data_IF_678209125600
#
_entry.id   IF_678209125600
#
_cell.length_a   1.000
_cell.length_b   1.000
_cell.length_c   1.000
_cell.angle_alpha   90.00
_cell.angle_beta   90.00
_cell.angle_gamma   90.00
#
_symmetry.space_group_name_H-M   'P 1'
#
loop_
_entity.id
_entity.type
_entity.pdbx_description
1 polymer ?
#
# COMPACT_ATOMS: atom_id res chain seq x y z
N UNK A 1 26.94 -1.03 22.81
CA UNK A 1 25.20 -0.78 22.71
C UNK A 1 24.68 -0.96 21.44
N UNK A 2 23.44 -1.84 21.48
CA UNK A 2 23.23 -2.16 20.79
C UNK A 2 22.22 -1.19 19.92
N UNK A 3 21.68 -0.79 19.02
CA UNK A 3 20.87 0.66 18.54
C UNK A 3 19.53 0.15 18.42
N UNK A 4 18.68 0.76 19.02
CA UNK A 4 17.13 0.42 18.50
C UNK A 4 17.62 0.85 16.98
N UNK A 5 17.17 -0.41 15.83
CA UNK A 5 16.86 -0.42 14.61
C UNK A 5 16.61 0.65 14.29
N UNK A 6 15.16 1.30 14.77
CA UNK A 6 14.55 2.43 14.26
C UNK A 6 15.05 3.43 13.80
N UNK A 7 16.48 4.04 14.57
CA UNK A 7 17.02 5.20 15.03
C UNK A 7 18.10 5.39 13.16
N UNK A 8 18.38 3.83 13.14
CA UNK A 8 18.85 3.75 12.16
C UNK A 8 18.72 3.93 10.71
N UNK A 9 17.29 3.20 10.74
CA UNK A 9 16.29 3.35 9.57
C UNK A 9 15.70 4.93 9.16
N UNK A 10 16.08 5.47 10.27
CA UNK A 10 15.22 7.24 10.15
C UNK A 10 16.84 8.46 9.82
N UNK A 11 17.95 7.46 10.07
CA UNK A 11 19.29 8.02 9.44
C UNK A 11 19.36 7.58 7.94
N UNK A 12 19.09 6.63 7.73
CA UNK A 12 19.18 5.97 6.19
C UNK A 12 17.95 7.58 5.37
N UNK A 13 16.58 7.60 5.86
CA UNK A 13 15.81 8.41 4.97
C UNK A 13 16.63 10.11 4.96
N UNK A 14 16.69 10.30 6.29
CA UNK A 14 17.83 11.79 6.30
C UNK A 14 18.30 12.18 5.31
N UNK A 15 19.64 11.00 5.43
CA UNK A 15 20.79 10.97 4.32
C UNK A 15 20.14 10.81 2.86
N UNK A 16 18.81 10.35 2.19
CA UNK A 16 18.62 10.28 1.18
C UNK A 16 17.94 11.31 0.81
N UNK A 17 17.07 11.40 1.50
CA UNK A 17 16.28 13.29 1.26
C UNK A 17 17.54 14.39 1.55
N UNK A 18 18.24 14.78 2.14
CA UNK A 18 19.05 15.59 1.82
C UNK A 18 20.25 15.32 0.75
N UNK A 19 20.72 14.25 0.44
CA UNK A 19 21.38 13.89 -0.81
C UNK A 19 22.61 14.05 0.16
N UNK A 20 23.08 14.19 0.88
CA UNK A 20 24.26 15.33 1.45
C UNK A 20 23.93 14.25 3.43
N UNK A 21 25.45 14.07 3.79
CA UNK A 21 26.09 13.51 4.74
C UNK A 21 26.78 13.91 5.41
N UNK A 22 26.42 14.85 7.05
CA UNK A 22 27.14 14.89 8.36
C UNK A 22 26.75 14.65 9.39
N UNK A 23 27.00 14.10 10.74
CA UNK A 23 26.85 14.01 11.30
C UNK A 23 25.81 15.28 12.52
N UNK A 24 26.47 16.79 11.58
CA UNK A 24 25.35 17.55 11.99
C UNK A 24 23.86 17.72 11.24
N UNK A 25 23.93 17.53 10.08
CA UNK A 25 22.88 17.11 9.53
C UNK A 25 21.71 16.58 10.23
N UNK A 26 22.47 15.05 10.89
CA UNK A 26 22.09 13.77 11.18
C UNK A 26 21.30 14.90 12.65
N UNK A 27 21.87 15.27 13.54
CA UNK A 27 21.82 16.14 14.98
C UNK A 27 20.30 16.99 14.72
N UNK A 28 20.79 17.87 13.21
CA UNK A 28 19.36 18.37 13.58
C UNK A 28 18.28 18.06 12.56
N UNK A 29 18.21 16.99 12.13
CA UNK A 29 16.86 16.60 11.36
C UNK A 29 16.46 15.47 12.59
N UNK A 30 16.91 14.48 13.36
CA UNK A 30 17.04 13.86 14.05
C UNK A 30 16.70 14.26 15.57
N UNK A 31 17.16 15.62 16.11
CA UNK A 31 17.06 16.40 17.52
C UNK A 31 17.89 15.03 18.59
N UNK A 32 18.98 14.77 17.53
CA UNK A 32 19.49 13.88 18.61
C UNK A 32 21.31 14.22 19.08
N UNK A 33 22.15 14.33 20.24
CA UNK A 33 22.89 14.72 20.85
C UNK A 33 24.26 14.14 19.46
N UNK A 34 25.47 15.15 19.67
CA UNK A 34 26.46 15.09 18.52
C UNK A 34 26.79 13.82 18.29
N UNK A 35 27.42 13.09 19.47
CA UNK A 35 28.00 11.96 19.71
C UNK A 35 27.16 10.60 19.14
N UNK A 36 25.98 10.68 19.24
CA UNK A 36 24.95 9.50 18.69
C UNK A 36 25.16 9.98 17.14
N UNK A 37 24.69 11.31 16.73
CA UNK A 37 25.19 11.22 15.38
C UNK A 37 26.21 10.83 14.52
N UNK A 38 27.22 10.91 15.25
CA UNK A 38 28.23 10.41 14.64
C UNK A 38 28.59 8.74 14.90
N UNK A 39 27.55 8.04 15.95
CA UNK A 39 27.52 6.64 15.65
C UNK A 39 26.88 6.20 14.60
N UNK A 40 25.52 7.05 14.30
CA UNK A 40 25.00 6.91 13.37
C UNK A 40 25.69 7.19 12.49
N UNK A 41 26.42 8.12 12.05
CA UNK A 41 27.26 7.73 10.75
C UNK A 41 28.40 7.04 10.56
N UNK A 42 28.57 6.46 11.48
CA UNK A 42 29.66 4.95 11.29
C UNK A 42 28.85 3.94 10.84
N UNK A 43 27.68 3.76 11.82
CA UNK A 43 27.30 2.72 11.61
C UNK A 43 26.44 2.87 9.58
N UNK A 44 26.34 3.85 9.52
CA UNK A 44 25.58 3.85 8.03
C UNK A 44 27.20 3.62 7.02
N UNK A 45 28.48 4.02 7.53
CA UNK A 45 29.31 3.84 6.94
C UNK A 45 29.83 2.23 7.34
N UNK A 46 29.64 1.59 7.87
CA UNK A 46 29.73 0.52 8.01
C UNK A 46 28.58 -0.59 6.85
N UNK A 47 27.70 -0.24 6.67
CA UNK A 47 26.40 -0.69 5.81
C UNK A 47 26.84 -0.47 4.67
N UNK A 48 27.76 0.37 4.32
CA UNK A 48 28.13 0.81 2.55
C UNK A 48 27.04 1.68 2.39
N UNK A 49 26.34 2.56 2.98
CA UNK A 49 25.34 3.83 2.53
C UNK A 49 26.51 5.02 2.35
N UNK A 50 27.51 5.31 3.02
CA UNK A 50 28.09 6.57 3.28
C UNK A 50 29.50 6.05 3.40
N UNK A 51 30.50 6.62 2.25
CA UNK A 51 31.99 6.58 1.86
C UNK A 51 32.54 7.89 2.77
N UNK A 52 33.70 7.32 3.26
CA UNK A 52 34.19 8.79 3.44
C UNK A 52 35.63 8.70 2.78
N UNK A 53 35.71 10.03 2.36
CA UNK A 53 37.10 10.08 1.60
C UNK A 53 37.75 11.60 2.82
N UNK A 54 38.89 11.35 2.64
CA UNK A 54 40.11 12.17 3.00
C UNK A 54 39.88 13.36 2.54
N UNK A 55 39.80 13.44 0.95
CA UNK A 55 40.13 14.99 0.41
C UNK A 55 38.45 15.42 0.46
N UNK A 56 36.98 14.61 0.19
CA UNK A 56 35.87 15.36 0.07
C UNK A 56 34.78 15.34 1.38
N UNK A 57 35.52 14.53 2.26
CA UNK A 57 34.64 14.38 3.30
C UNK A 57 33.45 13.05 3.40
N UNK A 58 32.82 13.05 3.52
CA UNK A 58 31.74 12.21 4.41
C UNK A 58 30.84 12.43 2.64
N UNK A 59 30.17 11.24 1.71
CA UNK A 59 29.77 10.90 0.81
C UNK A 59 28.95 10.11 0.94
N UNK A 60 27.39 10.18 0.12
CA UNK A 60 26.74 9.05 -0.06
C UNK A 60 27.47 8.25 -0.93
N UNK A 61 27.50 6.62 -1.02
CA UNK A 61 28.19 5.49 -1.61
C UNK A 61 27.65 5.41 -3.15
N UNK A 62 27.64 5.51 -4.68
CA UNK A 62 27.92 5.98 -5.42
C UNK A 62 27.09 4.86 -6.00
N UNK A 63 27.24 3.60 -5.49
CA UNK A 63 26.55 2.35 -5.87
C UNK A 63 25.01 2.16 -5.10
N UNK A 64 25.46 2.53 -3.71
CA UNK A 64 24.10 2.69 -2.71
C UNK A 64 22.99 4.05 -3.42
N UNK A 65 23.51 5.28 -4.00
CA UNK A 65 22.56 5.57 -4.80
C UNK A 65 22.01 5.13 -5.71
N UNK A 66 22.72 4.32 -6.74
CA UNK A 66 23.09 3.52 -8.06
C UNK A 66 21.70 2.70 -7.50
N UNK A 67 21.40 1.82 -6.27
CA UNK A 67 20.47 0.77 -6.21
C UNK A 67 19.34 1.71 -5.59
N UNK A 68 19.48 3.15 -4.71
CA UNK A 68 17.78 3.50 -4.70
C UNK A 68 17.49 4.41 -5.66
N UNK A 69 18.53 5.30 -6.44
CA UNK A 69 17.76 5.69 -7.65
C UNK A 69 17.46 4.84 -8.73
N UNK A 70 17.72 4.11 -8.87
CA UNK A 70 16.86 2.58 -9.58
C UNK A 70 15.77 2.73 -8.93
N UNK A 71 15.00 3.34 -9.06
CA UNK A 71 13.21 3.07 -9.64
C UNK A 71 14.00 2.78 -11.09
N UNK A 72 14.67 1.79 -11.09
CA UNK A 72 14.64 1.13 -13.03
C UNK A 72 13.14 1.04 -13.02
N UNK A 73 12.96 1.60 -14.73
CA UNK A 73 11.51 1.25 -15.29
C UNK A 73 11.10 0.14 -14.72
N UNK A 74 10.14 0.15 -14.41
CA UNK A 74 9.68 -0.93 -13.96
C UNK A 74 9.49 -2.30 -15.40
N UNK A 75 10.13 -3.13 -15.15
CA UNK A 75 10.53 -4.36 -15.97
C UNK A 75 9.16 -4.92 -16.50
N UNK A 76 9.13 -4.26 -17.67
CA UNK A 76 7.55 -4.72 -18.39
C UNK A 76 6.93 -5.70 -18.54
N UNK A 77 8.09 -6.79 -18.68
CA UNK A 77 7.53 -8.49 -18.35
C UNK A 77 7.23 -8.86 -16.93
N UNK A 78 8.11 -8.04 -15.96
CA UNK A 78 8.02 -8.54 -14.80
C UNK A 78 6.19 -7.82 -14.13
N UNK A 79 6.27 -6.55 -14.63
CA UNK A 79 4.80 -5.89 -14.35
C UNK A 79 4.02 -6.63 -15.57
N UNK A 80 3.87 -7.13 -16.26
CA UNK A 80 3.46 -8.33 -16.90
C UNK A 80 2.69 -9.25 -15.78
N UNK A 81 3.68 -10.27 -15.88
CA UNK A 81 3.06 -11.45 -15.11
C UNK A 81 3.28 -11.04 -13.60
N UNK A 82 3.45 -10.11 -13.00
CA UNK A 82 2.56 -9.84 -11.45
C UNK A 82 1.01 -9.56 -11.58
N UNK A 83 0.73 -8.54 -12.80
CA UNK A 83 -0.58 -8.12 -13.45
C UNK A 83 -1.67 -9.68 -13.43
N UNK A 84 -0.86 -10.42 -14.48
CA UNK A 84 -1.59 -11.80 -14.75
C UNK A 84 -1.93 -12.53 -13.67
N UNK A 85 -1.05 -12.32 -12.61
CA UNK A 85 -0.89 -13.68 -11.31
C UNK A 85 -1.88 -12.44 -10.44
N UNK A 86 -1.63 -11.35 -10.23
CA UNK A 86 -2.76 -11.13 -8.99
C UNK A 86 -4.31 -10.69 -9.79
N UNK A 87 -4.19 -10.41 -10.91
CA UNK A 87 -5.92 -10.80 -11.57
C UNK A 87 -6.56 -12.50 -11.32
N UNK A 88 -5.76 -13.38 -11.85
CA UNK A 88 -5.90 -14.75 -11.60
C UNK A 88 -6.42 -14.98 -10.14
N UNK A 89 -5.66 -14.60 -8.95
CA UNK A 89 -5.66 -14.73 -7.99
C UNK A 89 -6.76 -13.36 -7.21
N UNK A 90 -7.06 -12.75 -7.84
CA UNK A 90 -8.26 -11.57 -6.90
C UNK A 90 -9.70 -12.63 -7.52
N UNK A 91 -9.68 -13.00 -9.19
CA UNK A 91 -10.62 -14.01 -8.99
C UNK A 91 -10.61 -15.42 -8.77
N UNK A 92 -9.76 -15.90 -8.69
CA UNK A 92 -9.78 -16.87 -7.52
C UNK A 92 -10.35 -16.93 -6.24
N UNK A 93 -10.03 -16.14 -5.46
CA UNK A 93 -10.72 -15.22 -4.18
C UNK A 93 -12.34 -15.08 -4.52
N UNK A 94 -12.54 -14.34 -5.49
CA UNK A 94 -14.08 -14.04 -5.58
C UNK A 94 -14.83 -15.06 -6.29
N UNK A 95 -14.18 -16.24 -6.70
CA UNK A 95 -15.17 -17.01 -7.16
C UNK A 95 -15.12 -18.44 -5.73
N UNK A 96 -14.34 -18.42 -4.75
CA UNK A 96 -14.40 -18.97 -3.68
C UNK A 96 -15.46 -18.15 -2.78
N UNK A 97 -15.70 -17.06 -2.49
CA UNK A 97 -16.15 -15.64 -2.16
C UNK A 97 -17.66 -15.97 -2.44
N UNK A 98 -17.95 -16.41 -3.82
CA UNK A 98 -18.98 -16.76 -4.16
C UNK A 98 -19.38 -14.92 -5.04
N UNK A 99 -18.70 -14.18 -5.49
CA UNK A 99 -18.69 -12.71 -5.72
C UNK A 99 -18.22 -12.77 -7.25
N UNK A 100 -18.72 -11.47 -8.00
CA UNK A 100 -18.06 -11.41 -9.44
C UNK A 100 -16.95 -10.33 -9.32
N UNK A 101 -16.74 -9.60 -8.35
CA UNK A 101 -15.67 -8.55 -8.16
C UNK A 101 -15.72 -7.26 -8.19
N UNK A 102 -15.37 -6.39 -7.52
CA UNK A 102 -15.39 -5.28 -8.03
C UNK A 102 -14.72 -4.64 -9.47
N UNK A 103 -15.61 -3.50 -10.27
CA UNK A 103 -15.28 -3.08 -11.25
C UNK A 103 -13.59 -2.73 -11.47
N UNK A 104 -13.74 -1.52 -10.13
CA UNK A 104 -12.62 -0.62 -9.85
C UNK A 104 -11.49 -1.45 -9.82
N UNK A 105 -11.22 -2.29 -9.29
CA UNK A 105 -10.83 -3.78 -8.48
C UNK A 105 -9.81 -4.14 -10.22
N UNK A 106 -11.15 -4.72 -10.67
CA UNK A 106 -10.47 -5.06 -12.14
C UNK A 106 -9.60 -4.22 -13.10
N UNK A 107 -10.33 -2.50 -13.04
CA UNK A 107 -9.40 -1.74 -13.80
C UNK A 107 -8.51 -1.95 -13.32
N UNK A 108 -7.61 -1.68 -12.49
CA UNK A 108 -6.36 -1.38 -11.48
C UNK A 108 -5.48 -2.43 -12.27
N UNK A 109 -5.63 -4.14 -11.54
CA UNK A 109 -5.35 -5.39 -12.23
C UNK A 109 -4.67 -5.94 -13.11
N UNK A 110 -5.94 -5.95 -14.12
CA UNK A 110 -5.90 -6.12 -15.37
C UNK A 110 -4.86 -6.25 -16.27
N UNK A 111 -4.18 -6.97 -16.90
CA UNK A 111 -2.77 -6.65 -18.42
C UNK A 111 -3.39 -6.15 -19.02
N UNK A 112 -2.57 -5.72 -19.99
CA UNK A 112 -3.11 -4.96 -20.99
C UNK A 112 -4.60 -3.91 -21.34
N UNK A 113 -4.69 -3.97 -22.65
CA UNK A 113 -5.88 -2.83 -22.46
C UNK A 113 -7.47 -3.59 -22.64
N UNK A 114 -7.39 -4.63 -22.44
CA UNK A 114 -8.68 -5.45 -22.44
C UNK A 114 -10.24 -5.09 -21.72
N UNK A 115 -11.24 -5.42 -21.78
CA UNK A 115 -12.72 -4.44 -21.56
C UNK A 115 -12.65 -5.63 -19.78
N UNK A 116 -13.00 -4.49 -18.70
CA UNK A 116 -13.48 -5.51 -17.71
C UNK A 116 -14.27 -6.89 -17.41
N UNK A 117 -15.49 -6.41 -18.31
CA UNK A 117 -16.09 -7.36 -18.46
C UNK A 117 -15.35 -8.55 -19.72
N UNK A 118 -14.45 -8.76 -20.77
CA UNK A 118 -13.81 -9.75 -21.00
C UNK A 118 -12.80 -10.39 -20.00
N UNK A 119 -12.03 -9.93 -19.48
CA UNK A 119 -11.01 -10.04 -18.35
C UNK A 119 -12.11 -10.91 -17.22
N UNK A 120 -13.44 -10.33 -16.55
CA UNK A 120 -14.38 -11.26 -15.84
C UNK A 120 -14.44 -12.40 -16.47
N UNK A 121 -15.35 -12.61 -17.54
CA UNK A 121 -15.70 -13.70 -18.52
C UNK A 121 -14.78 -14.72 -18.49
N UNK A 122 -13.66 -14.43 -18.86
CA UNK A 122 -12.60 -15.51 -19.19
C UNK A 122 -11.70 -16.09 -18.03
N UNK A 123 -11.29 -15.29 -17.17
CA UNK A 123 -10.66 -15.76 -15.91
C UNK A 123 -11.97 -16.16 -14.78
N UNK A 124 -12.87 -15.73 -14.64
CA UNK A 124 -14.20 -15.92 -13.34
C UNK A 124 -14.62 -17.06 -13.64
N UNK A 125 -15.57 -17.02 -14.85
CA UNK A 125 -16.86 -17.78 -15.56
C UNK A 125 -15.79 -18.80 -15.85
N UNK A 126 -14.82 -18.68 -17.64
CA UNK A 126 -14.74 -19.88 -18.07
C UNK A 126 -13.37 -20.66 -17.63
N UNK A 127 -12.37 -20.03 -16.66
CA UNK A 127 -11.09 -20.98 -15.56
C UNK A 127 -11.45 -21.36 -14.64
N UNK A 128 -12.43 -20.51 -14.20
CA UNK A 128 -12.72 -21.11 -12.64
C UNK A 128 -14.25 -21.55 -12.53
N UNK A 129 -15.07 -21.29 -12.41
CA UNK A 129 -16.63 -21.92 -12.87
C UNK A 129 -16.75 -22.62 -13.60
N UNK A 130 -16.08 -22.83 -14.94
CA UNK A 130 -16.28 -23.86 -16.13
C UNK A 130 -15.94 -25.11 -16.36
N UNK A 131 -14.20 -24.96 -15.96
CA UNK A 131 -13.12 -25.50 -15.95
C UNK A 131 -12.54 -26.58 -14.87
N UNK A 132 -12.95 -25.20 -13.97
CA UNK A 132 -12.23 -25.54 -12.79
C UNK A 132 -10.91 -26.08 -12.36
N UNK A 133 -10.22 -24.80 -12.97
CA UNK A 133 -9.00 -24.71 -13.37
C UNK A 133 -8.30 -24.00 -11.92
N UNK A 134 -6.61 -24.77 -11.86
CA UNK A 134 -6.11 -24.10 -10.26
C UNK A 134 -5.94 -22.60 -11.00
N UNK A 135 -5.19 -21.96 -9.83
CA UNK A 135 -4.84 -20.65 -9.97
C UNK A 135 -3.63 -20.53 -10.74
N UNK A 136 -2.49 -21.51 -10.62
CA UNK A 136 -1.43 -21.12 -11.69
C UNK A 136 -1.81 -21.82 -12.89
N UNK A 137 -2.83 -22.84 -13.13
CA UNK A 137 -3.28 -23.23 -14.94
C UNK A 137 -4.16 -22.09 -14.98
N UNK A 138 -5.13 -21.28 -14.53
CA UNK A 138 -5.57 -20.18 -14.68
C UNK A 138 -4.69 -18.70 -15.16
N UNK A 139 -3.85 -18.51 -14.87
CA UNK A 139 -3.00 -17.75 -14.62
C UNK A 139 -1.97 -17.98 -15.97
N UNK A 140 -1.65 -19.19 -16.68
CA UNK A 140 -1.48 -19.36 -17.88
C UNK A 140 -2.35 -19.85 -18.71
N UNK A 141 -3.81 -19.44 -18.46
CA UNK A 141 -4.84 -19.23 -19.95
C UNK A 141 -5.30 -18.07 -19.70
N UNK A 142 -5.23 -17.36 -18.90
CA UNK A 142 -5.49 -16.02 -19.15
C UNK A 142 -3.73 -15.37 -20.12
N UNK A 143 -2.56 -16.00 -19.27
CA UNK A 143 -1.50 -15.52 -20.67
C UNK A 143 -1.94 -16.06 -21.85
N UNK A 144 -2.39 -16.85 -22.34
CA UNK A 144 -2.15 -17.39 -23.49
C UNK A 144 -3.09 -17.08 -24.11
N UNK A 145 -4.20 -16.27 -23.57
CA UNK A 145 -5.45 -15.45 -24.32
C UNK A 145 -5.20 -14.52 -24.59
N UNK A 146 -4.37 -13.67 -23.63
CA UNK A 146 -3.71 -12.38 -23.62
C UNK A 146 -2.59 -12.03 -25.07
N UNK A 147 -1.57 -13.35 -25.28
CA UNK A 147 -1.04 -13.42 -26.38
C UNK A 147 -1.50 -13.46 -27.37
N UNK A 148 -2.69 -14.79 -27.99
CA UNK A 148 -3.42 -14.12 -29.05
C UNK A 148 -4.28 -13.46 -28.97
N UNK A 149 -4.44 -12.17 -28.51
CA UNK A 149 -5.00 -10.93 -28.32
C UNK A 149 -3.88 -9.96 -28.99
N UNK A 150 -2.68 -10.20 -28.65
CA UNK A 150 -1.59 -9.09 -28.74
C UNK A 150 -1.32 -8.01 -27.49
N UNK A 151 -2.08 -8.67 -26.57
CA UNK A 151 -1.93 -7.71 -25.26
C UNK A 151 -0.93 -8.39 -24.07
N UNK A 152 -0.07 -9.31 -24.37
CA UNK A 152 1.03 -9.64 -24.43
C UNK A 152 2.62 -8.86 -24.45
N UNK A 153 3.51 -8.81 -23.41
CA UNK A 153 4.87 -8.62 -24.29
C UNK A 153 5.78 -9.05 -25.32
N UNK A 154 6.39 -8.05 -26.24
CA UNK A 154 6.90 -9.20 -27.64
C UNK A 154 7.79 -10.19 -27.29
N UNK A 155 8.35 -9.95 -26.04
CA UNK A 155 9.68 -11.64 -25.78
C UNK A 155 8.61 -12.13 -24.92
N UNK A 156 8.15 -13.09 -25.20
CA UNK A 156 7.62 -14.28 -24.62
C UNK A 156 8.22 -15.09 -23.72
N UNK A 157 10.04 -14.91 -23.80
CA UNK A 157 10.79 -16.40 -23.45
C UNK A 157 10.82 -16.50 -22.16
N UNK A 158 9.95 -17.23 -21.60
CA UNK A 158 9.85 -17.76 -20.10
C UNK A 158 8.79 -16.88 -19.25
N UNK A 159 7.70 -16.73 -19.88
CA UNK A 159 7.12 -16.10 -19.04
C UNK A 159 6.07 -16.63 -18.29
N UNK A 160 5.69 -17.69 -19.03
CA UNK A 160 5.22 -19.22 -18.32
C UNK A 160 6.11 -19.30 -16.90
N UNK A 161 7.40 -19.37 -17.35
CA UNK A 161 7.90 -20.14 -15.94
C UNK A 161 7.57 -18.94 -15.14
N UNK A 162 7.69 -17.81 -15.32
CA UNK A 162 7.82 -16.60 -14.20
C UNK A 162 6.62 -16.64 -13.52
N UNK A 163 5.63 -16.92 -14.21
CA UNK A 163 3.86 -16.89 -13.41
C UNK A 163 3.78 -18.36 -12.94
N UNK A 164 4.64 -19.27 -13.58
CA UNK A 164 4.13 -20.78 -12.35
C UNK A 164 5.22 -20.62 -10.99
N UNK A 165 6.04 -19.90 -11.33
CA UNK A 165 6.94 -19.16 -9.91
C UNK A 165 6.26 -18.37 -9.17
N UNK A 166 5.91 -17.50 -9.46
CA UNK A 166 4.99 -16.38 -8.52
C UNK A 166 3.61 -17.01 -8.16
N UNK A 167 2.90 -17.89 -9.10
CA UNK A 167 1.42 -18.06 -8.51
C UNK A 167 1.75 -19.41 -7.34
N UNK A 168 2.89 -20.15 -7.46
CA UNK A 168 3.08 -21.48 -6.83
C UNK A 168 3.28 -21.51 -5.02
N UNK A 169 3.17 -19.47 -4.73
CA UNK A 169 3.25 -19.38 -3.37
C UNK A 169 1.95 -19.15 -3.17
N UNK A 170 0.65 -18.74 -3.80
CA UNK A 170 -0.60 -19.07 -3.68
C UNK A 170 -1.62 -20.31 -3.50
N UNK A 171 -0.42 -21.17 -4.52
CA UNK A 171 -1.97 -22.32 -5.60
C UNK A 171 -2.25 -22.79 -4.31
N UNK A 172 -3.41 -23.87 -4.41
CA UNK A 172 -3.98 -24.35 -3.42
C UNK A 172 -5.41 -24.70 -4.20
N UNK A 173 -5.96 -26.08 -3.80
CA UNK A 173 -7.77 -26.19 -3.81
C UNK A 173 -8.48 -24.78 -3.86
N UNK A 174 -9.20 -24.85 -4.23
CA UNK A 174 -10.57 -23.70 -4.45
C UNK A 174 -11.31 -24.12 -3.13
N UNK A 175 -11.58 -23.17 -2.18
CA UNK A 175 -12.51 -24.00 -0.89
C UNK A 175 -13.29 -22.55 -0.74
N UNK A 176 -15.06 -23.07 -0.50
CA UNK A 176 -15.72 -21.93 -0.03
C UNK A 176 -15.36 -20.99 1.17
N UNK A 177 -15.65 -19.51 0.90
CA UNK A 177 -15.91 -19.02 2.10
C UNK A 177 -16.84 -17.86 2.26
N UNK A 178 -17.46 -18.22 3.00
CA UNK A 178 -19.07 -18.51 3.83
C UNK A 178 -18.59 -17.02 5.25
N UNK A 179 -17.38 -17.00 5.76
CA UNK A 179 -17.55 -16.42 6.90
C UNK A 179 -16.73 -14.75 6.99
N UNK A 180 -17.77 -14.15 7.45
CA UNK A 180 -17.16 -12.45 6.47
C UNK A 180 -16.18 -12.41 7.55
N UNK A 181 -15.52 -12.57 8.42
CA UNK A 181 -14.56 -12.20 9.48
C UNK A 181 -13.28 -12.91 8.05
N UNK A 182 -13.32 -14.13 7.50
CA UNK A 182 -11.94 -14.68 6.16
C UNK A 182 -12.63 -13.41 5.43
N UNK A 183 -13.41 -13.66 5.15
CA UNK A 183 -13.66 -12.48 3.60
C UNK A 183 -12.94 -10.96 3.79
N UNK A 184 -13.25 -10.55 5.19
CA UNK A 184 -13.02 -9.10 5.32
C UNK A 184 -11.06 -9.01 5.55
N UNK A 185 -10.77 -10.21 6.12
CA UNK A 185 -9.24 -10.21 5.99
C UNK A 185 -8.75 -10.60 4.23
N UNK A 186 -9.33 -11.22 3.99
CA UNK A 186 -8.47 -11.70 2.24
C UNK A 186 -8.91 -9.90 1.65
N UNK A 187 -9.85 -9.21 1.48
CA UNK A 187 -9.71 -7.92 1.00
C UNK A 187 -8.38 -6.68 1.89
N UNK A 188 -8.37 -7.21 3.31
CA UNK A 188 -7.11 -6.24 3.22
C UNK A 188 -6.06 -7.07 2.55
N UNK A 189 -5.90 -7.96 2.68
CA UNK A 189 -4.70 -8.92 2.00
C UNK A 189 -4.50 -8.67 0.40
N UNK A 190 -5.81 -8.37 -0.57
CA UNK A 190 -5.99 -7.94 -2.20
C UNK A 190 -5.11 -6.29 -1.75
N UNK A 191 -6.02 -5.53 -1.11
CA UNK A 191 -5.37 -4.36 -0.72
C UNK A 191 -3.63 -4.25 -0.70
N UNK A 192 -2.98 -4.90 0.30
CA UNK A 192 -1.86 -4.97 0.77
C UNK A 192 -0.74 -5.85 -0.93
N UNK A 193 -1.67 -6.66 -1.31
CA UNK A 193 -0.88 -6.87 -2.52
C UNK A 193 -0.95 -6.01 -3.88
N UNK A 194 -2.02 -5.02 -3.77
CA UNK A 194 -2.21 -4.08 -4.82
C UNK A 194 -1.05 -2.37 -4.16
N UNK A 195 -0.93 -2.39 -2.99
CA UNK A 195 0.16 -1.90 -2.71
C UNK A 195 1.64 -2.41 -2.57
N UNK A 196 2.24 -3.38 -2.74
CA UNK A 196 3.07 -4.42 -3.00
C UNK A 196 3.75 -4.01 -4.07
N UNK A 197 2.17 -4.10 -5.07
CA UNK A 197 2.66 -3.29 -6.88
C UNK A 197 3.05 -2.05 -7.13
N UNK A 198 2.35 -1.32 -6.57
CA UNK A 198 3.12 -0.15 -6.46
C UNK A 198 4.35 0.48 -5.77
N UNK A 199 5.11 -0.58 -4.45
CA UNK A 199 6.02 -0.75 -3.79
C UNK A 199 7.18 -1.15 -5.04
N UNK A 200 6.98 -2.43 -5.65
CA UNK A 200 7.69 -3.08 -6.89
C UNK A 200 7.55 -2.34 -8.23
N UNK A 201 6.59 -1.99 -8.86
CA UNK A 201 6.85 -1.19 -9.86
C UNK A 201 6.66 0.27 -9.97
N UNK A 202 6.37 1.50 -8.90
CA UNK A 202 6.34 2.64 -8.87
C UNK A 202 4.60 3.09 -9.57
N UNK A 203 5.25 4.02 -10.61
CA UNK A 203 3.84 5.13 -11.29
C UNK A 203 4.03 3.85 -12.68
N UNK A 204 3.88 2.60 -13.00
CA UNK A 204 2.94 2.12 -13.57
C UNK A 204 1.86 1.49 -13.06
N UNK A 205 1.52 1.35 -11.72
CA UNK A 205 0.40 1.00 -11.14
C UNK A 205 -0.22 2.28 -11.10
N UNK A 206 -1.44 2.46 -11.23
CA UNK A 206 -1.87 3.74 -10.68
C UNK A 206 -2.50 4.41 -9.44
N UNK A 207 -2.14 5.01 -9.05
CA UNK A 207 -2.12 5.89 -7.63
C UNK A 207 -3.33 6.61 -7.06
N UNK A 208 -4.73 5.77 -7.60
CA UNK A 208 -5.94 6.27 -7.53
C UNK A 208 -6.11 6.33 -5.71
N UNK A 209 -6.74 7.08 -5.71
CA UNK A 209 -6.94 7.33 -3.70
C UNK A 209 -8.32 6.50 -3.66
N UNK A 210 -9.11 5.88 -4.03
CA UNK A 210 -10.28 5.59 -3.95
C UNK A 210 -9.63 3.80 -4.16
N UNK A 211 -8.87 3.00 -4.30
CA UNK A 211 -8.53 2.27 -4.19
C UNK A 211 -8.78 1.21 -3.20
N UNK A 212 -8.89 1.31 -2.20
CA UNK A 212 -9.88 1.30 -0.97
C UNK A 212 -10.46 0.78 -1.22
N UNK A 213 -11.51 1.50 -1.85
CA UNK A 213 -13.03 1.19 -1.97
C UNK A 213 -13.32 0.19 -2.75
N UNK A 214 -12.28 -0.28 -3.80
CA UNK A 214 -12.32 -1.44 -4.62
C UNK A 214 -12.53 -2.85 -3.85
N UNK A 215 -12.00 -2.69 -3.14
CA UNK A 215 -11.33 -3.82 -2.68
C UNK A 215 -12.10 -3.93 -0.99
N UNK A 216 -12.73 -3.01 -0.54
CA UNK A 216 -13.03 -3.19 0.70
C UNK A 216 -14.32 -2.31 0.67
N UNK A 217 -15.50 -3.18 1.02
CA UNK A 217 -16.84 -2.81 0.94
C UNK A 217 -16.57 -1.59 2.46
N UNK A 218 -17.29 -0.66 2.00
CA UNK A 218 -17.69 0.46 3.05
C UNK A 218 -17.99 0.03 4.59
N UNK A 219 -18.99 -0.88 4.63
CA UNK A 219 -19.91 -1.76 5.64
C UNK A 219 -18.52 -2.29 6.57
N UNK A 220 -17.40 -2.58 6.32
CA UNK A 220 -16.83 -3.32 6.61
C UNK A 220 -15.50 -2.12 7.56
N UNK A 221 -15.47 -0.92 7.03
CA UNK A 221 -14.54 -0.10 7.86
C UNK A 221 -15.15 1.42 8.14
N UNK A 222 -16.85 1.44 8.13
CA UNK A 222 -17.74 1.86 8.74
C UNK A 222 -17.14 2.63 10.21
N UNK A 223 -16.78 3.54 11.00
CA UNK A 223 -16.32 3.65 12.13
C UNK A 223 -17.49 5.12 12.76
N UNK A 224 -18.72 5.59 12.40
CA UNK A 224 -19.68 6.00 12.80
C UNK A 224 -19.96 7.60 12.60
N UNK A 225 -19.88 8.27 13.39
CA UNK A 225 -20.49 10.07 12.33
C UNK A 225 -20.19 11.05 13.53
N UNK A 226 -19.89 12.22 12.59
CA UNK A 226 -19.13 13.68 13.73
C UNK A 226 -20.78 14.09 14.69
N UNK A 227 -20.79 14.73 15.73
CA UNK A 227 -21.77 15.07 16.62
C UNK A 227 -22.31 15.98 15.44
N UNK A 228 -21.76 17.34 14.97
CA UNK A 228 -22.51 17.68 13.61
C UNK A 228 -23.19 17.20 12.48
N UNK A 229 -22.50 16.05 12.31
CA UNK A 229 -23.50 15.33 10.90
C UNK A 229 -24.83 14.98 11.65
N UNK A 230 -24.09 14.16 13.09
CA UNK A 230 -25.92 13.75 13.23
C UNK A 230 -26.55 14.52 13.72
N UNK A 231 -26.51 15.74 14.00
CA UNK A 231 -27.34 17.24 15.05
C UNK A 231 -27.95 17.43 13.25
N UNK A 232 -27.27 17.63 12.25
CA UNK A 232 -28.12 17.86 10.99
C UNK A 232 -28.98 16.97 10.51
N UNK A 233 -30.21 17.78 9.81
CA UNK A 233 -31.77 17.08 9.38
C UNK A 233 -31.89 17.22 8.26
N UNK A 234 -30.66 18.29 7.25
CA UNK A 234 -30.82 18.15 5.78
C UNK A 234 -29.02 18.82 5.62
N UNK A 235 -28.56 18.30 6.23
CA UNK A 235 -26.70 18.72 5.65
C UNK A 235 -26.52 17.72 4.48
N UNK A 236 -25.07 18.12 4.51
CA UNK A 236 -24.62 17.21 3.26
C UNK A 236 -23.64 16.29 3.95
N UNK A 237 -24.11 15.18 3.45
CA UNK A 237 -22.87 13.67 4.31
C UNK A 237 -21.67 13.67 3.57
N UNK A 238 -20.29 13.71 3.94
CA UNK A 238 -19.01 12.84 3.21
C UNK A 238 -18.79 12.07 4.08
N UNK A 239 -18.34 10.94 3.48
CA UNK A 239 -17.71 9.95 4.21
C UNK A 239 -16.03 10.13 3.83
N UNK A 240 -15.37 9.95 4.99
CA UNK A 240 -14.42 10.74 5.30
C UNK A 240 -13.69 9.59 5.69
N UNK A 241 -12.34 9.15 5.74
CA UNK A 241 -11.25 8.06 6.07
C UNK A 241 -10.84 8.51 7.22
N UNK A 242 -11.02 8.19 8.47
CA UNK A 242 -9.82 8.60 9.82
C UNK A 242 -8.90 9.13 9.69
N UNK A 243 -7.59 7.42 8.58
CA UNK A 243 -7.03 8.13 8.22
C UNK A 243 -6.53 8.35 6.77
N UNK A 244 -5.95 9.24 6.12
CA UNK A 244 -5.43 9.57 4.68
C UNK A 244 -5.14 8.41 3.72
N UNK A 245 -6.41 8.23 3.00
CA UNK A 245 -5.36 7.39 1.88
C UNK A 245 -4.25 7.21 1.35
N UNK A 246 -3.71 8.37 1.02
CA UNK A 246 -2.27 8.91 0.81
C UNK A 246 -1.70 8.81 1.69
N UNK A 247 -1.73 8.93 3.32
CA UNK A 247 -0.72 8.67 4.14
C UNK A 247 -0.87 6.95 4.43
N UNK A 248 -2.09 6.36 4.17
CA UNK A 248 -2.20 5.06 4.30
C UNK A 248 -1.27 4.20 2.74
N UNK A 249 -1.10 4.70 2.11
CA UNK A 249 -0.52 4.14 0.75
C UNK A 249 0.84 4.31 0.89
N UNK A 250 1.31 5.01 1.60
CA UNK A 250 2.97 6.01 1.38
C UNK A 250 3.42 4.70 2.74
N UNK A 251 2.97 4.92 3.86
CA UNK A 251 2.98 4.31 4.72
C UNK A 251 3.33 2.53 4.30
N UNK A 252 2.54 2.32 3.95
CA UNK A 252 2.51 0.78 3.19
C UNK A 252 3.68 0.51 2.59
N UNK A 253 4.00 1.16 1.48
CA UNK A 253 5.19 1.45 0.60
C UNK A 253 6.46 1.49 1.24
N UNK A 254 6.12 2.23 2.02
CA UNK A 254 7.76 2.58 3.11
C UNK A 254 7.94 1.33 4.17
N UNK A 255 6.82 0.61 4.36
CA UNK A 255 6.78 -1.11 5.07
C UNK A 255 7.43 -2.11 4.27
N UNK A 256 6.96 -2.21 2.93
CA UNK A 256 7.61 -3.07 2.17
C UNK A 256 9.33 -2.89 1.61
N UNK A 257 9.45 -1.90 1.62
CA UNK A 257 11.12 -1.53 2.42
C UNK A 257 11.76 -2.00 3.13
N UNK A 258 10.71 -2.24 3.79
CA UNK A 258 11.13 -2.87 4.89
C UNK A 258 10.86 -4.17 4.95
N UNK A 259 11.06 -4.61 4.35
CA UNK A 259 10.53 -6.17 4.05
C UNK A 259 9.55 -6.61 4.83
N UNK A 260 8.02 -6.13 5.07
CA UNK A 260 6.89 -6.40 5.47
C UNK A 260 6.64 -7.44 4.57
N UNK A 261 5.88 -8.14 5.28
CA UNK A 261 5.10 -9.20 4.68
C UNK A 261 3.40 -8.71 4.11
N UNK A 262 3.21 -9.10 2.81
CA UNK A 262 1.68 -8.79 2.91
C UNK A 262 0.55 -9.11 3.83
N UNK A 263 1.21 -10.17 4.98
CA UNK A 263 -0.22 -10.45 6.02
C UNK A 263 -0.07 -9.27 7.00
N UNK A 264 1.38 -8.88 7.60
CA UNK A 264 1.76 -7.22 8.05
C UNK A 264 1.20 -6.13 7.88
N UNK A 265 1.15 -6.22 6.63
CA UNK A 265 0.35 -4.53 6.01
C UNK A 265 -0.48 -4.88 5.78
N UNK A 266 -1.48 -5.81 6.04
CA UNK A 266 -3.08 -5.92 5.69
C UNK A 266 -3.66 -6.21 7.65
N UNK A 267 -2.61 -6.61 7.98
CA UNK A 267 -3.25 -6.20 9.92
C UNK A 267 -3.16 -4.67 10.11
N UNK A 268 -2.55 -4.28 9.52
CA UNK A 268 -1.93 -2.12 9.81
C UNK A 268 -3.18 -1.86 9.43
N UNK A 269 -3.32 -2.55 8.32
CA UNK A 269 -4.66 -1.45 7.18
C UNK A 269 -6.02 -2.09 7.83
N UNK A 270 -5.84 -2.90 8.61
CA UNK A 270 -7.18 -3.17 8.89
C UNK A 270 -7.34 -2.45 10.31
N UNK A 271 -6.16 -2.07 10.91
CA UNK A 271 -6.23 -0.57 12.24
C UNK A 271 -6.55 0.87 11.40
N UNK A 272 -5.46 1.13 10.67
CA UNK A 272 -5.75 2.11 10.10
C UNK A 272 -6.96 2.93 8.79
N UNK A 273 -7.40 2.05 8.41
CA UNK A 273 -8.36 1.98 7.52
C UNK A 273 -9.80 2.10 7.99
N UNK A 274 -10.73 3.36 8.69
CA UNK A 274 -11.86 3.49 8.92
C UNK A 274 -12.29 4.69 8.13
N UNK A 275 -13.77 4.61 8.00
CA UNK A 275 -14.54 5.68 7.19
C UNK A 275 -15.63 6.09 8.50
N UNK A 276 -15.22 7.87 8.73
CA UNK A 276 -16.50 8.62 9.33
C UNK A 276 -17.32 9.45 8.37
N UNK A 277 -18.93 9.23 8.68
CA UNK A 277 -19.67 10.48 8.25
C UNK A 277 -19.25 11.83 9.06
N UNK A 278 -18.70 12.76 8.22
CA UNK A 278 -18.72 14.30 8.35
C UNK A 278 -19.46 15.24 7.42
N UNK A 279 -19.57 16.27 8.15
CA UNK A 279 -20.21 17.64 7.10
C UNK A 279 -19.38 17.92 6.07
N UNK A 280 -19.99 18.56 4.88
CA UNK A 280 -19.12 19.26 4.19
C UNK A 280 -17.86 20.50 4.58
N UNK A 281 -18.43 21.02 5.55
CA UNK A 281 -17.58 22.43 6.94
C UNK A 281 -16.41 21.76 7.24
N UNK A 282 -16.66 20.63 7.98
CA UNK A 282 -15.54 20.11 8.78
C UNK A 282 -14.79 19.11 7.81
N UNK A 283 -14.80 18.88 6.70
CA UNK A 283 -14.06 18.41 5.37
C UNK A 283 -13.33 19.28 5.06
N UNK A 284 -13.65 20.11 4.79
CA UNK A 284 -12.97 21.64 3.93
C UNK A 284 -11.90 22.13 5.53
N UNK A 285 -12.46 21.90 6.23
CA UNK A 285 -11.49 22.33 7.41
C UNK A 285 -9.97 21.36 7.77
N UNK A 286 -10.70 20.35 6.67
CA UNK A 286 -9.32 18.93 6.70
C UNK A 286 -8.78 19.16 5.52
N UNK A 287 -9.09 19.54 4.89
CA UNK A 287 -8.69 19.89 3.50
C UNK A 287 -7.86 20.74 2.98
N UNK A 288 -8.45 22.15 3.51
CA UNK A 288 -8.28 23.49 3.38
C UNK A 288 -7.38 24.28 4.51
N UNK A 289 -7.49 23.09 5.60
CA UNK A 289 -7.05 23.89 6.63
C UNK A 289 -5.32 23.72 7.00
N UNK A 290 -4.90 24.60 8.12
CA UNK A 290 -3.32 24.46 8.41
C UNK A 290 -3.17 22.95 9.04
N UNK A 291 -1.63 22.49 8.18
CA UNK A 291 -1.04 21.28 8.10
C UNK A 291 -1.27 20.23 7.31
N UNK A 292 -2.23 20.56 6.53
CA UNK A 292 -2.32 19.54 5.23
C UNK A 292 -2.50 18.53 5.70
N UNK A 293 -4.00 17.98 6.45
CA UNK A 293 -4.23 17.08 7.36
C UNK A 293 -5.25 16.22 6.38
N UNK A 294 -5.30 16.68 4.94
CA UNK A 294 -5.81 15.86 3.85
C UNK A 294 -5.01 14.78 3.35
N UNK A 295 -3.88 14.62 3.17
CA UNK A 295 -2.69 14.00 2.83
C UNK A 295 -1.56 13.40 4.01
N UNK A 296 -1.82 14.08 5.03
CA UNK A 296 -1.03 13.39 6.40
C UNK A 296 -1.90 13.45 7.92
N UNK A 297 -0.85 12.75 8.72
CA UNK A 297 -1.27 12.72 10.13
C UNK A 297 -0.85 13.82 10.82
N UNK A 298 -1.42 14.09 12.04
CA UNK A 298 -0.69 14.73 13.10
C UNK A 298 0.89 14.54 13.19
N UNK A 299 1.80 15.86 13.66
CA UNK A 299 3.32 15.60 13.92
C UNK A 299 2.88 14.59 15.21
N UNK A 300 4.02 13.68 15.33
CA UNK A 300 4.05 12.68 16.01
C UNK A 300 3.58 11.54 16.48
N UNK A 301 2.51 11.44 15.72
CA UNK A 301 1.14 10.31 15.67
C UNK A 301 2.43 8.62 14.49
N UNK A 302 1.58 7.95 15.22
CA UNK A 302 2.67 6.69 14.96
C UNK A 302 1.49 5.76 14.29
N UNK A 303 1.73 5.01 13.05
CA UNK A 303 1.38 4.05 12.47
C UNK A 303 0.24 2.80 13.53
N UNK A 304 1.48 2.23 14.68
CA UNK A 304 0.89 1.30 15.25
C UNK A 304 0.13 1.81 16.34
N UNK A 305 0.45 2.53 17.14
CA UNK A 305 0.44 3.35 18.48
C UNK A 305 -1.21 4.35 18.81
N UNK A 306 -0.61 5.42 17.82
CA UNK A 306 -1.67 6.59 17.32
C UNK A 306 -2.41 6.55 17.15
N UNK A 307 -3.87 6.87 17.91
CA UNK A 307 -5.07 7.50 17.98
C UNK A 307 -5.57 7.57 15.71
N UNK A 308 -6.72 6.62 15.79
CA UNK A 308 -6.62 6.42 14.29
C UNK A 308 -8.01 8.06 13.88
N UNK A 309 -8.31 8.46 14.88
CA UNK A 309 -8.97 9.58 14.68
C UNK A 309 -8.18 11.16 15.13
N UNK A 310 -6.82 10.86 15.33
CA UNK A 310 -6.09 11.85 15.58
C UNK A 310 -6.07 13.24 14.74
N UNK A 311 -6.39 13.26 13.71
CA UNK A 311 -6.59 14.14 12.57
C UNK A 311 -7.96 14.55 12.55
N UNK A 312 -8.89 14.06 12.88
CA UNK A 312 -9.86 14.95 13.46
C UNK A 312 -9.95 15.45 14.86
N UNK A 313 -9.30 15.20 15.50
CA UNK A 313 -9.03 15.56 16.98
C UNK A 313 -8.66 17.28 16.88
N UNK A 314 -7.65 17.41 16.06
CA UNK A 314 -6.63 18.10 15.51
C UNK A 314 -7.54 19.56 15.09
N UNK A 315 -9.01 19.13 14.18
CA UNK A 315 -9.40 20.06 13.91
C UNK A 315 -10.96 20.35 14.66
N UNK A 316 -10.96 19.64 16.37
CA UNK A 316 -12.08 19.62 16.83
C UNK A 316 -13.37 19.04 16.14
N UNK A 317 -13.24 17.74 15.55
CA UNK A 317 -14.51 17.23 15.12
C UNK A 317 -14.44 15.99 16.35
N UNK A 318 -15.45 16.25 16.51
CA UNK A 318 -16.05 15.47 17.77
C UNK A 318 -17.51 14.37 17.20
N UNK A 319 -16.95 12.63 17.59
CA UNK A 319 -17.69 11.66 17.38
C UNK A 319 -18.67 11.44 18.27
N UNK A 320 -20.20 10.88 17.58
CA UNK A 320 -21.17 10.38 18.74
C UNK A 320 -20.67 9.49 19.43
N UNK A 321 -19.44 8.85 19.47
CA UNK A 321 -19.51 7.61 20.27
C UNK A 321 -18.06 8.47 20.68
N UNK A 322 -17.81 8.18 22.36
CA UNK A 322 -16.42 8.51 23.06
C UNK A 322 -15.21 7.87 22.05
N UNK A 323 -14.55 8.69 21.58
CA UNK A 323 -13.00 7.67 21.62
C UNK A 323 -12.19 7.41 22.84
N UNK A 324 -11.69 6.37 23.06
CA UNK A 324 -10.93 5.76 24.34
C UNK A 324 -10.03 5.84 23.93
N UNK A 325 -9.41 6.61 23.09
CA UNK A 325 -7.57 7.67 23.12
C UNK A 325 -7.79 8.86 23.99
N UNK A 326 -7.42 8.96 24.90
CA UNK A 326 -7.07 10.26 25.24
C UNK A 326 -6.77 11.41 24.17
N UNK A 327 -7.52 12.20 24.85
CA UNK A 327 -7.20 13.79 23.97
C UNK A 327 -6.27 14.28 24.78
N UNK A 328 -4.60 14.29 23.85
CA UNK A 328 -3.57 14.32 24.50
C UNK A 328 -3.42 16.27 24.60
#
# INVERSE_FOLDING_TARGET
MVFAPQLVSQAYRVVLQAQAVSAALLQRRLKIGHSLAQHLLNELIARDVVRYSPRTGHRLDPHFLTRHQRKTMPDPRSLYVDKVVETALFFFECFEENNDGHTGAIKVLKPGNVSNMAIRKRVLHDSYRTNGLSLTAAAIDLHAWLSESGESPDDQTGIVQAIETAAAQYDRPPRKIEDEFRRRHRAFRRLARYYRMIHKHGTAISNDSRVPDYFIPAAWIAMGQSEAHAAQVDGGTHPEHVVPCAFILKNCVDLFEQEWSVDEVAWLLQRMLGVVNITFDERDALDNGENNLKFTMPSNWHPLTGCVYARLHDKNIDLEHACTCQRA
#
